data_IF_232093096348
#
_entry.id   IF_232093096348
#
_cell.length_a   1.000
_cell.length_b   1.000
_cell.length_c   1.000
_cell.angle_alpha   90.00
_cell.angle_beta   90.00
_cell.angle_gamma   90.00
#
_symmetry.space_group_name_H-M   'P 1'
#
loop_
_entity.id
_entity.type
_entity.pdbx_description
1 polymer ?
#
# COMPACT_ATOMS: atom_id res chain seq x y z
N UNK A 1 -16.83 34.52 -23.47
CA UNK A 1 -15.67 34.27 -24.00
C UNK A 1 -14.69 33.01 -22.96
N UNK A 2 -14.86 32.16 -24.39
CA UNK A 2 -14.18 30.64 -24.10
C UNK A 2 -13.67 30.54 -25.34
N UNK A 3 -12.20 30.16 -25.02
CA UNK A 3 -11.42 29.48 -26.50
C UNK A 3 -11.66 28.11 -26.22
N UNK A 4 -12.13 27.36 -27.43
CA UNK A 4 -12.51 26.07 -27.63
C UNK A 4 -11.22 25.52 -28.56
N UNK A 5 -11.07 24.49 -28.63
CA UNK A 5 -10.14 23.73 -29.47
C UNK A 5 -9.21 22.69 -28.63
N UNK A 6 -9.01 21.22 -28.88
CA UNK A 6 -8.95 20.46 -29.72
C UNK A 6 -9.63 18.73 -29.54
N UNK A 7 -10.09 18.43 -30.55
CA UNK A 7 -10.72 17.21 -30.70
C UNK A 7 -9.57 16.10 -30.78
N UNK A 8 -9.41 14.69 -30.48
CA UNK A 8 -9.09 13.75 -31.29
C UNK A 8 -9.73 12.44 -30.80
N UNK A 9 -10.57 11.86 -32.23
CA UNK A 9 -10.95 10.59 -31.93
C UNK A 9 -9.84 9.41 -32.59
N UNK A 10 -9.67 8.45 -32.02
CA UNK A 10 -9.20 7.34 -32.95
C UNK A 10 -10.23 6.04 -32.42
N UNK A 11 -10.91 5.36 -33.59
CA UNK A 11 -12.14 4.10 -33.19
C UNK A 11 -10.74 3.35 -33.88
N UNK A 12 -11.16 1.24 -32.97
CA UNK A 12 -11.36 0.60 -33.09
C UNK A 12 -10.95 -0.01 -34.38
N UNK A 13 -10.18 -1.14 -33.94
CA UNK A 13 -10.42 -2.81 -34.29
C UNK A 13 -9.34 -3.54 -33.75
N UNK A 14 -9.23 -4.80 -33.21
CA UNK A 14 -10.61 -5.93 -33.88
C UNK A 14 -9.26 -6.85 -34.20
N UNK A 15 -9.20 -8.17 -33.16
CA UNK A 15 -8.30 -9.29 -33.48
C UNK A 15 -8.19 -10.46 -32.91
N UNK A 16 -8.61 -11.14 -31.88
CA UNK A 16 -8.22 -12.25 -31.85
C UNK A 16 -7.97 -13.79 -32.75
N UNK A 17 -7.27 -14.45 -32.83
CA UNK A 17 -7.88 -15.31 -31.83
C UNK A 17 -6.57 -16.81 -31.19
N UNK A 18 -7.18 -17.58 -30.31
CA UNK A 18 -6.71 -18.65 -30.22
C UNK A 18 -5.29 -19.66 -29.38
N UNK A 19 -5.62 -20.17 -28.71
CA UNK A 19 -4.73 -21.77 -28.17
C UNK A 19 -3.27 -22.10 -27.75
N UNK A 20 -3.30 -22.67 -26.66
CA UNK A 20 -2.63 -23.94 -26.66
C UNK A 20 -1.44 -23.75 -26.29
N UNK A 21 -0.47 -24.18 -25.40
CA UNK A 21 0.90 -24.60 -24.95
C UNK A 21 1.24 -24.83 -23.78
N UNK A 22 0.71 -25.97 -23.11
CA UNK A 22 1.77 -26.76 -21.96
C UNK A 22 3.23 -27.02 -22.48
N UNK A 23 4.47 -26.39 -21.27
CA UNK A 23 5.48 -26.98 -21.57
C UNK A 23 6.33 -26.82 -20.02
N UNK A 24 6.18 -27.50 -19.02
CA UNK A 24 7.94 -27.80 -18.17
C UNK A 24 8.60 -28.37 -19.06
N UNK A 25 10.14 -27.45 -18.26
CA UNK A 25 10.67 -28.57 -17.98
C UNK A 25 11.85 -28.91 -16.54
N UNK A 26 11.77 -29.86 -16.64
CA UNK A 26 12.35 -30.66 -15.30
C UNK A 26 13.59 -30.49 -15.08
N UNK A 27 14.57 -30.38 -13.92
CA UNK A 27 15.07 -31.16 -13.41
C UNK A 27 16.24 -30.44 -12.20
N UNK A 28 16.60 -31.28 -11.55
CA UNK A 28 18.05 -31.85 -10.48
C UNK A 28 18.85 -30.53 -10.30
N UNK A 29 18.52 -30.16 -8.93
CA UNK A 29 19.79 -31.12 -7.29
C UNK A 29 21.51 -29.42 -7.46
N UNK A 30 21.39 -30.02 -5.86
CA UNK A 30 22.29 -29.75 -5.10
C UNK A 30 22.20 -28.16 -4.42
N UNK A 31 22.66 -28.07 -3.75
CA UNK A 31 23.48 -28.76 -2.54
C UNK A 31 23.91 -27.92 -0.85
N UNK A 32 23.94 -28.50 -0.35
CA UNK A 32 24.25 -27.65 1.26
C UNK A 32 24.94 -26.71 1.03
N UNK A 33 24.78 -25.57 2.00
CA UNK A 33 25.77 -25.15 3.30
C UNK A 33 24.81 -23.91 4.06
N UNK A 34 24.75 -24.28 5.22
CA UNK A 34 24.31 -23.23 6.32
C UNK A 34 25.82 -22.66 6.53
N UNK A 35 26.03 -21.39 5.97
CA UNK A 35 27.21 -20.68 6.85
C UNK A 35 25.98 -19.65 7.19
N UNK A 36 25.85 -19.44 8.17
CA UNK A 36 25.59 -18.16 9.45
C UNK A 36 26.67 -16.94 8.93
N UNK A 37 26.04 -15.99 8.72
CA UNK A 37 26.96 -14.86 8.46
C UNK A 37 26.35 -13.98 7.16
N UNK A 38 24.85 -13.90 6.98
CA UNK A 38 24.44 -13.58 5.75
C UNK A 38 23.59 -11.98 6.18
N UNK A 39 24.54 -10.97 5.44
CA UNK A 39 24.51 -9.57 5.47
C UNK A 39 22.79 -9.36 5.12
N UNK A 40 21.84 -8.70 5.77
CA UNK A 40 20.52 -8.39 5.31
C UNK A 40 20.46 -8.02 3.29
N UNK A 41 19.91 -8.97 3.59
CA UNK A 41 19.53 -8.88 1.41
C UNK A 41 18.86 -7.49 0.93
N UNK A 42 19.48 -6.59 0.71
CA UNK A 42 18.93 -5.84 -0.31
C UNK A 42 18.09 -6.28 -1.65
N UNK A 43 17.08 -6.42 -1.74
CA UNK A 43 16.26 -6.68 -3.16
C UNK A 43 15.98 -5.55 -3.48
N UNK A 44 17.03 -5.01 -4.46
CA UNK A 44 16.96 -3.67 -5.05
C UNK A 44 15.36 -3.70 -6.28
N UNK A 45 14.77 -2.87 -5.71
CA UNK A 45 14.22 -2.14 -7.20
C UNK A 45 14.73 -1.72 -8.28
N UNK A 46 14.06 -2.69 -9.87
CA UNK A 46 15.17 -2.88 -10.89
C UNK A 46 15.17 -1.57 -11.67
N UNK A 47 16.60 -1.26 -11.84
CA UNK A 47 16.64 -0.46 -12.75
C UNK A 47 16.88 -0.81 -14.41
N UNK A 48 15.84 -0.24 -15.34
CA UNK A 48 16.40 -0.38 -16.74
C UNK A 48 17.44 0.18 -17.12
N UNK A 49 17.89 -0.19 -17.99
CA UNK A 49 18.94 -0.39 -19.69
C UNK A 49 19.09 1.25 -18.94
N UNK A 50 20.66 0.97 -19.00
CA UNK A 50 21.50 2.06 -19.32
C UNK A 50 22.90 1.65 -19.82
N UNK A 51 23.13 1.32 -21.58
CA UNK A 51 24.20 0.44 -21.62
C UNK A 51 25.86 1.12 -21.63
N UNK A 52 26.62 0.62 -21.71
CA UNK A 52 27.65 1.11 -22.35
C UNK A 52 28.44 2.41 -21.90
N UNK A 53 29.75 2.29 -21.14
CA UNK A 53 30.99 2.37 -21.14
C UNK A 53 31.93 1.78 -20.19
N UNK A 54 32.93 1.81 -20.73
CA UNK A 54 34.02 1.69 -19.89
C UNK A 54 34.65 0.02 -18.84
N UNK A 55 34.72 -0.59 -18.73
CA UNK A 55 35.40 -1.70 -18.05
C UNK A 55 36.53 -1.35 -17.71
N UNK A 56 36.60 -0.23 -16.64
CA UNK A 56 37.31 -0.40 -15.59
C UNK A 56 37.27 -1.11 -14.65
N UNK A 57 38.49 -2.84 -14.55
CA UNK A 57 38.48 -3.27 -13.65
C UNK A 57 38.60 -2.59 -12.46
N UNK A 58 37.70 -2.18 -11.62
CA UNK A 58 38.13 -1.73 -10.28
C UNK A 58 38.55 -2.50 -9.33
N UNK A 59 39.67 -2.53 -8.73
CA UNK A 59 40.21 -3.28 -8.00
C UNK A 59 38.96 -3.05 -6.81
N UNK A 60 38.38 -4.11 -6.15
CA UNK A 60 37.35 -3.61 -5.28
C UNK A 60 38.34 -3.84 -4.15
N UNK A 61 39.01 -3.31 -3.74
CA UNK A 61 39.91 -3.40 -2.03
C UNK A 61 38.89 -3.67 -1.48
N UNK A 62 39.20 -4.64 -0.93
CA UNK A 62 37.79 -5.71 0.45
C UNK A 62 38.28 -4.98 1.53
N UNK A 63 37.74 -3.77 1.46
CA UNK A 63 38.29 -2.99 2.88
C UNK A 63 37.28 -3.68 3.92
N UNK A 64 37.53 -4.10 5.34
CA UNK A 64 37.62 -4.96 6.09
C UNK A 64 36.18 -4.69 6.74
N UNK A 65 34.70 -4.14 6.57
CA UNK A 65 33.71 -3.73 7.19
C UNK A 65 33.70 -3.62 8.29
N UNK A 66 33.30 -2.86 9.79
CA UNK A 66 32.83 -2.93 11.12
C UNK A 66 31.32 -4.00 10.78
N UNK A 67 31.35 -5.32 11.65
CA UNK A 67 30.22 -5.64 11.79
C UNK A 67 29.41 -5.23 12.40
N UNK A 68 27.83 -5.67 11.89
CA UNK A 68 26.51 -4.66 13.19
C UNK A 68 27.15 -5.61 14.12
N UNK A 69 26.64 -4.90 15.51
CA UNK A 69 25.97 -5.44 16.49
C UNK A 69 25.23 -6.78 16.54
N UNK A 70 25.38 -8.33 17.12
CA UNK A 70 24.62 -8.85 16.64
C UNK A 70 22.80 -8.95 16.78
N UNK A 71 22.52 -8.24 18.15
CA UNK A 71 21.19 -7.62 18.85
C UNK A 71 20.66 -7.15 17.21
N UNK A 72 21.37 -6.33 16.81
CA UNK A 72 20.72 -5.14 16.01
C UNK A 72 20.67 -6.11 14.40
N UNK A 73 21.39 -7.03 14.12
CA UNK A 73 21.20 -7.95 13.21
C UNK A 73 19.93 -8.34 12.90
N UNK A 74 19.64 -8.98 13.91
CA UNK A 74 18.33 -10.04 13.61
C UNK A 74 17.27 -8.92 14.05
N UNK A 75 17.37 -7.80 14.81
CA UNK A 75 16.08 -6.74 15.13
C UNK A 75 15.88 -6.44 13.38
N UNK A 76 16.93 -5.90 12.65
CA UNK A 76 17.09 -5.44 11.27
C UNK A 76 16.31 -5.87 10.49
N UNK A 77 16.83 -7.40 10.46
CA UNK A 77 15.55 -8.87 9.66
C UNK A 77 14.56 -8.89 9.88
N UNK A 78 14.17 -8.77 11.53
CA UNK A 78 12.54 -8.75 11.85
C UNK A 78 11.54 -8.02 11.34
N UNK A 79 12.31 -6.62 11.38
CA UNK A 79 11.83 -5.45 10.86
C UNK A 79 11.64 -5.31 9.42
N UNK A 80 13.05 -5.82 8.27
CA UNK A 80 12.53 -5.38 7.18
C UNK A 80 11.19 -6.72 6.28
N UNK A 81 11.00 -7.56 7.17
CA UNK A 81 10.15 -8.99 6.93
C UNK A 81 8.78 -8.52 7.39
N UNK A 82 8.91 -7.33 8.55
CA UNK A 82 7.77 -6.73 9.44
C UNK A 82 7.30 -6.02 7.93
N UNK A 83 7.84 -4.78 7.76
CA UNK A 83 7.86 -3.69 6.84
C UNK A 83 7.33 -4.68 5.46
N UNK A 84 7.79 -5.33 4.64
CA UNK A 84 7.28 -5.84 3.64
C UNK A 84 5.93 -6.65 3.48
N UNK A 85 6.00 -7.59 5.02
CA UNK A 85 4.91 -7.92 4.91
C UNK A 85 2.91 -6.67 5.35
N UNK A 86 3.79 -5.79 5.84
CA UNK A 86 2.71 -4.50 6.81
C UNK A 86 2.14 -3.82 5.11
N UNK A 87 3.22 -3.46 4.31
CA UNK A 87 3.10 -2.55 3.16
C UNK A 87 2.07 -3.52 1.93
N UNK A 88 2.48 -4.84 2.05
CA UNK A 88 1.95 -5.60 1.06
C UNK A 88 -0.37 -5.31 1.42
N UNK A 89 0.30 -6.16 2.83
CA UNK A 89 -1.07 -6.27 3.40
C UNK A 89 -2.22 -4.81 3.29
N UNK A 90 -1.09 -3.56 3.74
CA UNK A 90 -2.17 -2.24 3.45
C UNK A 90 -2.67 -2.46 1.92
N UNK A 91 -1.29 -2.32 1.15
CA UNK A 91 -2.00 -2.23 -0.21
C UNK A 91 -3.07 -2.65 -0.50
N UNK A 92 -3.34 -4.35 -0.36
CA UNK A 92 -4.39 -5.22 -0.49
C UNK A 92 -5.66 -4.62 0.29
N UNK A 93 -5.16 -4.00 1.59
CA UNK A 93 -6.89 -3.57 2.18
C UNK A 93 -7.37 -2.22 1.23
N UNK A 94 -5.85 -1.35 0.87
CA UNK A 94 -6.43 -0.06 0.28
C UNK A 94 -7.50 -0.51 -1.14
N UNK A 95 -6.85 -1.36 -1.81
CA UNK A 95 -7.09 -1.85 -2.85
C UNK A 95 -8.45 -1.98 -2.70
N UNK A 96 -9.70 -3.06 -1.83
CA UNK A 96 -10.41 -3.39 -1.67
C UNK A 96 -11.29 -2.29 -1.15
N UNK A 97 -10.68 -1.37 -0.51
CA UNK A 97 -11.52 -0.21 0.28
C UNK A 97 -12.32 0.74 -1.06
N UNK A 98 -11.01 1.54 -2.09
CA UNK A 98 -10.77 1.86 -2.66
C UNK A 98 -10.32 1.57 -3.73
N UNK A 99 -11.16 0.88 -4.68
CA UNK A 99 -10.35 0.75 -5.82
C UNK A 99 -10.10 1.63 -7.08
N UNK A 100 -10.43 2.79 -7.28
CA UNK A 100 -9.93 4.00 -7.98
C UNK A 100 -8.52 4.85 -7.40
N UNK A 101 -7.12 4.05 -7.71
CA UNK A 101 -6.40 4.72 -7.38
C UNK A 101 -6.01 5.94 -7.39
N UNK A 102 -7.11 6.66 -8.27
CA UNK A 102 -6.25 8.21 -8.40
C UNK A 102 -7.27 8.81 -7.39
N UNK A 103 -8.27 8.43 -6.65
CA UNK A 103 -9.20 8.76 -5.49
C UNK A 103 -8.24 8.66 -4.07
N UNK A 104 -7.09 8.02 -4.00
CA UNK A 104 -6.14 7.58 -2.85
C UNK A 104 -5.72 8.56 -2.52
N UNK A 105 -5.72 9.24 -1.46
CA UNK A 105 -4.63 10.44 -1.63
C UNK A 105 -4.18 10.08 0.11
N UNK A 106 -3.19 11.05 0.72
CA UNK A 106 -2.05 11.21 1.73
C UNK A 106 -2.33 12.35 2.10
N UNK A 107 -2.52 12.93 3.35
CA UNK A 107 -2.39 14.33 3.71
C UNK A 107 -1.60 14.34 5.37
N UNK A 108 0.23 14.59 4.94
CA UNK A 108 0.79 14.20 6.50
C UNK A 108 0.68 12.27 6.54
N UNK A 109 -0.20 12.28 7.58
CA UNK A 109 0.34 11.09 7.67
C UNK A 109 -1.21 10.17 7.53
N UNK A 110 -1.92 10.91 7.26
CA UNK A 110 -3.66 10.84 7.33
C UNK A 110 -4.17 9.90 6.25
N UNK A 111 -4.55 9.12 5.57
CA UNK A 111 -4.98 8.30 4.77
C UNK A 111 -6.67 9.11 4.18
N UNK A 112 -6.75 9.30 2.74
CA UNK A 112 -8.15 10.15 2.41
C UNK A 112 -8.52 9.18 1.22
N UNK A 113 -9.96 8.37 1.21
CA UNK A 113 -10.13 7.44 0.48
C UNK A 113 -11.54 7.83 0.24
N UNK A 114 -12.25 8.94 0.63
CA UNK A 114 -13.17 9.43 0.13
C UNK A 114 -13.09 9.99 -1.53
N UNK A 115 -13.53 9.85 -2.82
CA UNK A 115 -13.89 10.45 -3.80
C UNK A 115 -13.69 11.71 -3.74
N UNK A 116 -13.77 12.59 -4.73
CA UNK A 116 -14.05 14.06 -4.44
C UNK A 116 -15.63 14.04 -4.47
N UNK A 117 -15.88 15.35 -4.22
CA UNK A 117 -17.55 15.49 -4.82
C UNK A 117 -18.20 15.36 -5.98
N UNK A 118 -19.63 14.36 -5.63
CA UNK A 118 -20.03 14.03 -6.61
C UNK A 118 -19.10 13.26 -7.78
N UNK A 119 -18.34 13.18 -7.31
CA UNK A 119 -17.67 11.68 -7.89
C UNK A 119 -17.64 10.23 -7.63
N UNK A 120 -18.33 10.03 -6.68
CA UNK A 120 -18.87 9.48 -6.15
C UNK A 120 -20.13 8.45 -7.10
N UNK A 121 -19.81 6.88 -7.25
CA UNK A 121 -21.12 6.76 -8.18
C UNK A 121 -22.22 7.00 -7.62
N UNK A 122 -22.70 6.58 -6.34
CA UNK A 122 -23.67 6.43 -5.83
C UNK A 122 -24.24 7.81 -5.66
N UNK A 123 -23.50 8.56 -5.36
CA UNK A 123 -23.61 10.24 -4.78
C UNK A 123 -23.99 10.58 -6.48
N UNK A 124 -23.22 10.53 -8.08
CA UNK A 124 -23.41 10.91 -8.82
C UNK A 124 -24.65 10.00 -9.24
N UNK A 125 -25.18 9.09 -8.99
CA UNK A 125 -26.63 8.32 -9.71
C UNK A 125 -27.66 8.91 -9.20
N UNK A 126 -27.67 9.29 -7.65
CA UNK A 126 -28.51 10.00 -7.03
C UNK A 126 -28.87 11.20 -7.66
N UNK A 127 -27.84 12.04 -7.56
CA UNK A 127 -27.66 13.56 -8.47
C UNK A 127 -28.60 13.46 -9.37
N UNK A 128 -28.18 13.04 -10.48
CA UNK A 128 -28.78 12.23 -11.77
C UNK A 128 -30.37 11.74 -11.98
N UNK A 129 -30.68 11.18 -10.84
CA UNK A 129 -31.70 10.33 -10.36
C UNK A 129 -33.16 11.69 -10.07
N UNK A 130 -32.27 12.58 -8.98
CA UNK A 130 -33.13 13.90 -8.14
C UNK A 130 -33.00 15.07 -9.38
N UNK A 131 -32.51 14.91 -10.28
CA UNK A 131 -32.54 16.19 -11.70
C UNK A 131 -33.84 15.58 -12.14
N UNK A 132 -34.52 14.52 -12.01
CA UNK A 132 -36.26 14.57 -12.39
C UNK A 132 -36.54 15.25 -13.57
N UNK A 133 -36.48 13.81 -14.80
CA UNK A 133 -35.75 14.59 -16.24
C UNK A 133 -37.69 15.45 -16.09
N UNK A 134 -37.93 16.54 -16.93
CA UNK A 134 -39.39 16.92 -17.07
C UNK A 134 -40.35 16.09 -18.03
N UNK A 135 -39.57 14.71 -18.77
CA UNK A 135 -40.11 13.75 -19.53
C UNK A 135 -41.55 12.58 -18.59
N UNK A 136 -41.55 12.68 -17.55
CA UNK A 136 -41.99 11.77 -16.59
C UNK A 136 -43.45 12.63 -15.92
N UNK A 137 -43.63 13.87 -16.34
CA UNK A 137 -44.97 14.35 -15.96
C UNK A 137 -46.05 13.64 -15.86
N UNK A 138 -46.23 13.03 -17.27
CA UNK A 138 -47.25 12.02 -17.75
C UNK A 138 -47.60 10.82 -17.50
N UNK A 139 -46.66 10.29 -16.04
CA UNK A 139 -46.74 8.93 -15.73
C UNK A 139 -46.89 8.59 -13.99
N UNK A 140 -47.47 8.48 -13.54
CA UNK A 140 -46.98 8.85 -12.20
C UNK A 140 -46.79 7.63 -11.85
N UNK A 141 -46.48 6.20 -11.79
CA UNK A 141 -46.51 4.98 -11.85
C UNK A 141 -44.42 4.82 -11.89
N UNK A 142 -44.02 5.48 -12.82
CA UNK A 142 -42.68 6.08 -13.09
C UNK A 142 -42.05 7.01 -12.44
N UNK A 143 -43.09 7.52 -11.90
CA UNK A 143 -42.33 8.70 -10.83
C UNK A 143 -42.14 8.25 -9.50
N UNK A 144 -43.21 7.31 -8.93
CA UNK A 144 -43.61 6.63 -7.76
C UNK A 144 -42.45 5.68 -8.04
N UNK A 145 -41.97 4.59 -8.59
CA UNK A 145 -40.51 3.95 -9.16
C UNK A 145 -39.32 4.71 -8.76
N UNK A 146 -38.98 5.69 -9.66
CA UNK A 146 -38.07 6.39 -9.67
C UNK A 146 -38.03 7.49 -8.11
N UNK A 147 -38.55 7.88 -7.79
CA UNK A 147 -38.66 8.35 -6.21
C UNK A 147 -38.41 7.05 -5.31
N UNK A 148 -38.90 5.88 -5.35
CA UNK A 148 -38.20 5.18 -4.60
C UNK A 148 -36.75 4.41 -5.24
N UNK A 149 -36.66 4.44 -5.91
CA UNK A 149 -34.91 4.48 -6.84
C UNK A 149 -34.34 5.06 -6.26
N UNK A 150 -34.77 6.41 -6.26
CA UNK A 150 -33.74 7.89 -5.85
C UNK A 150 -33.38 7.81 -4.31
N UNK A 151 -34.82 6.86 -3.87
CA UNK A 151 -34.26 7.01 -2.12
C UNK A 151 -33.29 6.33 -1.65
N UNK A 152 -33.12 5.00 -2.20
CA UNK A 152 -32.64 3.97 -2.02
C UNK A 152 -31.00 4.10 -2.72
N UNK A 153 -30.96 4.95 -3.77
CA UNK A 153 -29.50 4.93 -4.03
C UNK A 153 -29.04 6.58 -3.16
N UNK A 154 -29.54 7.45 -2.61
CA UNK A 154 -29.14 8.05 -1.28
C UNK A 154 -28.86 7.24 -0.67
N UNK A 155 -29.71 6.13 0.42
CA UNK A 155 -29.18 5.55 1.23
C UNK A 155 -27.37 4.92 1.26
N UNK A 156 -27.76 3.82 0.43
CA UNK A 156 -26.49 3.52 -0.61
C UNK A 156 -24.86 4.47 -0.77
N UNK A 157 -25.20 5.80 -1.03
CA UNK A 157 -24.33 6.91 -0.95
C UNK A 157 -24.38 7.19 0.17
N UNK A 158 -24.52 7.61 1.62
CA UNK A 158 -24.61 7.58 2.66
C UNK A 158 -23.79 6.28 3.65
N UNK A 159 -24.24 5.29 3.29
CA UNK A 159 -23.21 3.93 3.48
C UNK A 159 -22.04 3.78 3.00
N UNK A 160 -21.84 4.42 1.68
CA UNK A 160 -20.77 4.12 1.41
C UNK A 160 -19.80 5.49 1.93
N UNK A 161 -19.93 6.39 1.98
CA UNK A 161 -19.62 7.97 2.76
C UNK A 161 -19.03 7.06 4.00
N UNK A 162 -19.89 6.73 4.99
CA UNK A 162 -19.97 6.21 6.23
C UNK A 162 -18.78 5.16 6.13
N UNK A 163 -18.65 4.44 5.08
CA UNK A 163 -17.79 3.26 5.27
C UNK A 163 -15.76 4.00 4.65
N UNK A 164 -15.84 5.28 3.86
CA UNK A 164 -14.97 5.55 3.50
C UNK A 164 -14.38 6.35 4.90
N UNK A 165 -15.37 7.05 5.81
CA UNK A 165 -14.76 7.58 6.69
C UNK A 165 -14.07 6.72 7.85
N UNK A 166 -15.25 5.86 8.21
CA UNK A 166 -14.40 4.46 8.80
C UNK A 166 -13.69 3.80 8.54
N UNK A 167 -13.00 3.60 7.34
CA UNK A 167 -12.10 3.27 6.76
C UNK A 167 -10.71 4.17 6.89
N UNK A 168 -10.70 5.35 6.81
CA UNK A 168 -9.64 5.95 7.13
C UNK A 168 -9.04 6.39 8.71
N UNK A 169 -10.11 5.90 9.46
CA UNK A 169 -9.78 5.86 10.89
C UNK A 169 -9.73 4.80 11.22
N UNK A 170 -9.73 3.53 10.65
CA UNK A 170 -9.52 2.37 11.11
C UNK A 170 -7.90 1.71 10.65
N UNK A 171 -7.44 2.50 9.52
CA UNK A 171 -6.03 2.12 9.15
C UNK A 171 -5.57 3.29 9.60
N UNK A 172 -5.44 3.95 10.62
CA UNK A 172 -4.64 4.72 10.91
C UNK A 172 -3.30 4.49 11.21
N UNK A 173 -3.41 3.86 12.58
CA UNK A 173 -1.58 3.12 12.78
C UNK A 173 -0.66 2.41 11.05
N UNK A 174 -1.76 1.77 10.38
CA UNK A 174 -1.30 1.38 9.47
C UNK A 174 -0.71 2.23 8.25
N UNK A 175 -1.12 2.88 8.25
CA UNK A 175 -1.18 4.14 7.22
C UNK A 175 -0.12 5.03 7.91
N UNK A 176 0.26 5.64 8.88
CA UNK A 176 1.12 6.26 9.69
C UNK A 176 2.43 5.58 9.39
N UNK A 177 2.70 4.14 10.00
CA UNK A 177 3.59 2.91 9.74
C UNK A 177 3.88 3.16 8.31
N UNK A 178 3.70 3.15 6.86
CA UNK A 178 3.61 2.91 6.00
C UNK A 178 4.46 4.33 5.10
N UNK A 179 3.79 5.27 6.12
CA UNK A 179 4.08 6.59 5.16
C UNK A 179 4.84 7.43 6.36
N UNK A 180 5.20 6.91 7.47
CA UNK A 180 5.87 7.90 8.14
C UNK A 180 6.97 6.89 9.14
N UNK A 181 6.50 5.94 9.75
CA UNK A 181 7.57 4.99 10.51
C UNK A 181 8.39 4.48 9.37
N UNK A 182 8.68 3.94 8.15
CA UNK A 182 9.12 3.61 7.57
C UNK A 182 10.20 4.83 6.73
N UNK A 183 10.14 5.96 6.74
CA UNK A 183 10.76 7.02 6.41
C UNK A 183 11.44 7.19 7.29
N UNK A 184 10.94 7.27 8.51
CA UNK A 184 11.87 7.56 9.50
C UNK A 184 12.61 7.00 10.09
N UNK A 185 12.32 5.87 10.08
CA UNK A 185 13.42 4.24 10.19
C UNK A 185 14.58 4.32 9.50
N UNK A 186 14.26 4.39 7.62
CA UNK A 186 15.17 4.53 7.03
C UNK A 186 16.58 5.74 6.72
N UNK A 187 15.49 7.06 7.71
CA UNK A 187 17.01 7.82 7.38
C UNK A 187 17.57 8.06 8.65
N UNK A 188 16.96 7.49 9.87
CA UNK A 188 18.16 6.62 11.03
C UNK A 188 19.14 5.46 10.82
N UNK A 189 18.66 4.51 9.85
CA UNK A 189 18.91 3.80 9.46
C UNK A 189 20.91 3.86 8.26
N UNK A 190 20.19 5.24 7.63
CA UNK A 190 21.16 5.78 6.23
C UNK A 190 21.95 6.12 7.54
N UNK A 191 22.08 7.56 8.31
CA UNK A 191 22.69 7.86 9.52
C UNK A 191 23.63 7.04 9.74
N UNK A 192 23.39 5.78 10.11
CA UNK A 192 23.88 4.68 11.21
C UNK A 192 24.83 4.26 10.17
N UNK A 193 23.98 3.84 8.77
CA UNK A 193 25.54 3.32 8.01
C UNK A 193 26.51 4.15 7.45
N UNK A 194 25.95 6.09 7.68
CA UNK A 194 27.23 6.96 7.55
C UNK A 194 28.48 6.73 8.72
N UNK A 195 27.85 6.72 9.74
CA UNK A 195 28.47 7.04 11.03
C UNK A 195 29.15 5.93 10.84
N UNK A 196 28.85 3.83 10.88
CA UNK A 196 30.19 3.21 10.48
C UNK A 196 30.69 3.02 9.59
N UNK A 197 30.51 3.75 8.14
CA UNK A 197 31.76 4.05 7.25
C UNK A 197 32.83 5.61 7.43
N UNK A 198 32.35 6.06 8.23
CA UNK A 198 33.45 7.14 9.59
C UNK A 198 33.95 6.40 10.37
N UNK A 199 33.80 5.44 10.96
CA UNK A 199 34.46 4.34 12.10
C UNK A 199 35.58 3.57 10.83
N UNK A 200 35.38 3.00 10.02
CA UNK A 200 35.95 1.95 9.14
C UNK A 200 36.92 2.76 8.57
N UNK A 201 36.43 4.19 7.97
CA UNK A 201 37.67 5.26 7.71
C UNK A 201 38.74 5.99 8.63
N UNK A 202 38.27 5.95 10.13
CA UNK A 202 38.98 6.54 11.07
C UNK A 202 39.84 5.24 11.50
N UNK A 203 39.37 4.19 11.42
CA UNK A 203 40.10 2.41 11.73
C UNK A 203 41.23 2.76 10.83
N UNK A 204 41.11 2.80 9.19
CA UNK A 204 41.61 2.79 8.42
C UNK A 204 42.89 3.81 8.39
N UNK A 205 42.37 4.59 8.76
CA UNK A 205 43.58 6.09 9.21
C UNK A 205 44.69 5.62 10.34
N UNK A 206 44.20 5.28 11.88
CA UNK A 206 45.06 4.84 12.56
C UNK A 206 45.98 3.76 11.98
N UNK A 207 45.48 2.76 11.57
CA UNK A 207 46.43 1.92 10.96
C UNK A 207 47.50 2.24 9.85
N UNK A 208 47.45 3.34 9.45
CA UNK A 208 48.51 3.82 8.19
C UNK A 208 49.14 5.70 9.08
N UNK A 209 48.89 5.30 10.20
CA UNK A 209 49.05 6.53 11.20
C UNK A 209 50.50 6.35 11.43
N UNK A 210 51.57 7.42 11.18
CA UNK A 210 52.88 7.52 11.03
C UNK A 210 53.11 7.68 13.07
N UNK A 211 54.33 7.17 13.80
CA UNK A 211 54.43 7.89 15.31
C UNK A 211 53.88 8.98 15.94
N UNK A 212 54.26 10.22 15.22
CA UNK A 212 53.51 11.32 15.17
C UNK A 212 52.22 12.22 15.02
N UNK A 213 51.42 11.25 14.72
CA UNK A 213 49.71 11.00 14.15
C UNK A 213 49.20 10.41 14.97
N UNK A 214 49.82 9.43 15.64
CA UNK A 214 48.70 8.09 16.05
C UNK A 214 47.87 8.96 17.55
N UNK A 215 48.05 9.65 17.99
CA UNK A 215 47.14 10.30 19.12
C UNK A 215 46.27 10.53 18.34
N UNK A 216 46.01 11.80 17.36
CA UNK A 216 45.62 12.20 16.65
C UNK A 216 44.38 11.54 15.92
N UNK A 217 44.58 10.18 15.29
CA UNK A 217 44.04 9.55 14.57
C UNK A 217 43.18 8.35 15.89
N UNK A 218 43.45 7.93 17.06
CA UNK A 218 43.27 7.32 17.90
C UNK A 218 41.63 8.48 18.58
N UNK A 219 42.04 9.76 18.39
CA UNK A 219 40.98 10.56 18.76
C UNK A 219 39.96 11.21 18.01
N UNK A 220 40.29 10.93 16.66
CA UNK A 220 38.96 10.69 15.19
C UNK A 220 38.46 9.57 14.98
N UNK A 221 39.16 7.83 15.82
CA UNK A 221 38.48 6.71 16.02
C UNK A 221 37.68 7.20 17.31
N UNK A 222 38.00 7.93 18.04
CA UNK A 222 37.22 7.23 19.20
C UNK A 222 36.19 8.70 18.89
N UNK A 223 35.84 9.42 18.67
CA UNK A 223 34.57 10.02 18.00
C UNK A 223 33.62 9.53 17.11
N UNK A 224 34.10 8.89 15.81
CA UNK A 224 33.52 7.83 14.92
C UNK A 224 32.80 6.89 15.52
N UNK A 225 33.37 6.58 17.01
CA UNK A 225 32.91 5.11 17.20
C UNK A 225 31.55 5.43 18.54
N UNK A 226 32.00 6.49 18.74
CA UNK A 226 30.98 7.15 19.74
C UNK A 226 29.52 7.81 19.00
N UNK A 227 30.08 8.43 17.60
CA UNK A 227 28.65 8.80 17.09
C UNK A 227 28.10 7.45 16.55
N UNK A 228 28.83 6.30 16.08
CA UNK A 228 28.17 5.02 15.56
C UNK A 228 27.37 4.44 17.02
N UNK A 229 27.63 5.09 17.76
CA UNK A 229 27.18 3.77 18.96
C UNK A 229 25.66 4.95 19.12
N UNK A 230 25.57 6.19 19.25
CA UNK A 230 24.16 6.92 19.51
C UNK A 230 23.43 6.36 18.15
N UNK A 231 23.57 6.68 16.84
CA UNK A 231 23.11 6.25 15.85
C UNK A 231 22.54 4.59 16.08
N UNK A 232 23.17 3.95 16.00
CA UNK A 232 22.75 2.63 16.67
C UNK A 232 21.82 2.38 17.65
N UNK A 233 21.99 3.12 18.87
CA UNK A 233 20.67 3.43 19.77
C UNK A 233 19.90 4.10 19.64
N UNK A 234 19.55 5.51 18.25
CA UNK A 234 18.50 5.70 17.87
C UNK A 234 17.57 4.58 16.92
N UNK A 235 18.25 4.12 16.32
CA UNK A 235 17.87 2.64 15.33
C UNK A 235 17.11 1.70 16.27
N UNK A 236 17.91 0.92 17.56
CA UNK A 236 16.98 0.49 17.96
C UNK A 236 16.23 0.84 18.99
N UNK A 237 15.80 2.40 19.14
CA UNK A 237 15.07 2.92 19.84
C UNK A 237 13.79 2.86 18.89
N UNK A 238 13.74 2.67 17.69
CA UNK A 238 12.33 2.80 17.12
C UNK A 238 12.08 1.54 16.87
N UNK A 239 12.81 0.56 16.81
CA UNK A 239 12.70 -0.87 17.02
C UNK A 239 12.09 -1.39 18.15
N UNK A 240 12.62 -0.84 19.30
CA UNK A 240 11.82 -1.34 20.50
C UNK A 240 9.98 -0.91 20.78
N UNK A 241 9.52 0.04 19.13
CA UNK A 241 8.29 0.49 18.98
C UNK A 241 7.51 -0.66 18.73
N UNK A 242 8.47 -1.72 17.97
CA UNK A 242 7.49 -2.32 16.60
C UNK A 242 6.59 -3.76 17.53
N UNK A 243 6.77 -3.70 18.61
CA UNK A 243 6.08 -5.08 19.38
C UNK A 243 5.12 -4.54 19.72
N UNK A 244 4.61 -3.28 19.88
CA UNK A 244 3.08 -2.72 20.16
C UNK A 244 2.54 -2.56 18.71
N UNK A 245 3.66 -1.72 17.78
CA UNK A 245 2.73 -1.27 16.56
C UNK A 245 2.16 -2.83 15.83
N UNK A 246 3.05 -3.89 16.16
CA UNK A 246 2.84 -5.16 15.26
C UNK A 246 0.85 -5.89 15.87
N UNK A 247 0.71 -5.32 17.73
CA UNK A 247 -0.11 -5.84 18.23
C UNK A 247 -1.55 -4.79 17.45
N UNK A 248 -1.44 -3.50 17.99
CA UNK A 248 -2.03 -2.54 16.81
C UNK A 248 -2.60 -2.92 15.57
N UNK A 249 -1.67 -2.97 14.99
CA UNK A 249 -1.65 -3.30 13.21
C UNK A 249 -2.76 -4.90 13.16
N UNK A 250 -2.56 -5.80 13.80
CA UNK A 250 -3.33 -7.04 13.95
C UNK A 250 -4.42 -6.77 14.19
N UNK A 251 -5.00 -5.77 15.75
CA UNK A 251 -6.29 -5.44 15.55
C UNK A 251 -7.11 -4.78 14.69
N UNK A 252 -6.41 -3.46 13.82
CA UNK A 252 -7.16 -2.87 12.75
C UNK A 252 -6.97 -3.43 11.48
N UNK A 253 -6.40 -4.41 11.31
CA UNK A 253 -6.85 -5.57 9.84
C UNK A 253 -8.05 -6.56 10.60
N UNK A 254 -8.21 -6.59 11.81
CA UNK A 254 -9.38 -7.58 11.80
C UNK A 254 -10.84 -6.54 12.04
N UNK A 255 -10.66 -4.92 12.65
CA UNK A 255 -11.39 -4.21 12.53
C UNK A 255 -11.93 -3.69 10.97
N UNK A 256 -11.01 -4.18 10.09
CA UNK A 256 -10.89 -3.08 8.85
C UNK A 256 -11.55 -4.22 7.81
N UNK A 257 -11.56 -5.86 8.55
CA UNK A 257 -12.27 -6.83 7.70
C UNK A 257 -13.42 -6.93 8.27
N UNK A 258 -13.80 -6.98 9.53
CA UNK A 258 -15.12 -6.77 10.20
C UNK A 258 -16.22 -5.39 9.08
N UNK A 259 -15.60 -4.29 9.37
CA UNK A 259 -16.11 -3.46 8.12
C UNK A 259 -16.58 -3.54 6.97
N UNK A 260 -15.90 -3.99 6.39
CA UNK A 260 -15.54 -4.55 4.59
C UNK A 260 -16.68 -5.71 4.76
N UNK A 261 -17.08 -6.28 5.86
CA UNK A 261 -18.10 -7.62 6.06
C UNK A 261 -19.73 -6.64 5.71
N UNK A 262 -19.71 -5.80 7.30
CA UNK A 262 -20.59 -4.99 7.65
C UNK A 262 -21.05 -3.97 6.46
N UNK A 263 -20.59 -3.45 5.52
CA UNK A 263 -20.51 -2.48 4.96
C UNK A 263 -21.73 -3.40 3.52
N UNK A 264 -20.98 -4.39 3.10
CA UNK A 264 -21.26 -5.43 2.38
C UNK A 264 -22.85 -6.05 2.79
N UNK A 265 -23.30 -5.94 4.06
CA UNK A 265 -24.19 -6.38 4.83
C UNK A 265 -25.34 -5.14 4.60
N UNK A 266 -24.91 -4.07 5.07
CA UNK A 266 -25.07 -2.82 4.24
C UNK A 266 -26.08 -2.66 3.70
N UNK A 267 -25.16 -2.65 2.31
CA UNK A 267 -25.58 -2.34 1.33
C UNK A 267 -27.00 -3.07 0.82
N UNK A 268 -26.71 -4.24 1.03
CA UNK A 268 -27.68 -5.63 0.71
C UNK A 268 -28.99 -5.21 1.34
N UNK A 269 -28.88 -4.68 2.59
CA UNK A 269 -30.11 -4.15 2.92
C UNK A 269 -30.63 -3.13 2.30
N UNK A 270 -29.83 -1.82 2.01
CA UNK A 270 -30.45 -1.14 1.37
C UNK A 270 -31.34 -1.45 -0.32
N UNK A 271 -30.68 -2.10 -0.79
CA UNK A 271 -31.22 -3.14 -1.76
C UNK A 271 -32.09 -4.04 -1.87
N UNK A 272 -32.28 -4.24 -0.94
CA UNK A 272 -33.41 -5.40 -0.69
C UNK A 272 -34.84 -4.92 -0.36
N UNK A 273 -34.87 -3.26 0.13
CA UNK A 273 -35.96 -2.75 0.10
C UNK A 273 -36.43 -1.89 -1.09
N UNK A 274 -35.96 -2.07 -1.94
CA UNK A 274 -36.40 -2.25 -3.81
C UNK A 274 -37.22 -3.69 -3.96
N UNK A 275 -36.89 -4.52 -3.60
CA UNK A 275 -37.22 -5.88 -4.43
C UNK A 275 -38.76 -5.55 -4.66
N UNK A 276 -38.68 -5.59 -5.77
CA UNK A 276 -40.39 -4.89 -6.53
C UNK A 276 -40.82 -6.52 -6.26
N UNK A 277 -42.02 -6.74 -5.82
CA UNK A 277 -42.99 -8.25 -6.20
C UNK A 277 -42.39 -8.64 -7.53
N UNK A 278 -42.13 -10.09 -7.41
CA UNK A 278 -42.30 -10.69 -8.53
C UNK A 278 -43.53 -10.50 -9.83
N UNK A 279 -43.13 -10.39 -11.00
CA UNK A 279 -44.19 -10.09 -12.02
C UNK A 279 -45.49 -11.18 -11.57
N UNK A 280 -46.03 -10.75 -11.28
CA UNK A 280 -47.77 -11.39 -10.82
C UNK A 280 -47.53 -11.94 -12.20
N UNK A 281 -47.19 -13.25 -12.95
CA UNK A 281 -47.75 -13.69 -13.90
C UNK A 281 -47.78 -15.11 -13.95
N UNK A 282 -48.46 -15.83 -12.87
CA UNK A 282 -49.17 -17.11 -13.31
C UNK A 282 -50.30 -17.01 -12.80
N UNK A 283 -51.81 -16.62 -13.60
CA UNK A 283 -52.83 -16.63 -13.45
C UNK A 283 -52.94 -18.32 -13.25
N UNK A 284 -53.58 -18.43 -12.04
CA UNK A 284 -54.20 -19.61 -11.85
C UNK A 284 -55.53 -20.28 -12.69
N UNK A 285 -55.27 -21.08 -13.65
CA UNK A 285 -56.26 -21.81 -14.29
C UNK A 285 -56.59 -22.31 -13.79
N UNK A 286 -58.23 -21.74 -12.77
CA UNK A 286 -59.01 -23.35 -12.68
C UNK A 286 -59.70 -23.82 -13.60
N UNK A 287 -59.73 -25.18 -13.63
CA UNK A 287 -60.51 -25.85 -14.63
C UNK A 287 -62.06 -26.08 -13.79
N UNK A 288 -62.80 -25.10 -14.70
CA UNK A 288 -64.56 -25.06 -15.63
C UNK A 288 -64.33 -26.75 -15.36
N UNK A 289 -65.28 -27.25 -14.67
CA UNK A 289 -65.63 -28.66 -14.95
C UNK A 289 -66.89 -28.62 -15.92
N UNK A 290 -66.77 -29.23 -16.85
CA UNK A 290 -67.82 -29.55 -18.09
C UNK A 290 -68.22 -31.08 -18.17
#
# INVERSE_FOLDING_TARGET
PLPSFVRRSFVQSGGMPTESGSTTPNSKSYSSSIQSGGKPRHRGVSPGVLGGLGTFRKATVVVKRTPYPKALTAALNDYDQYREATESMFGCLLNLIQPNGMYRGVTGTSLILKPPEGQEPHEALYAALAAKPMVLNNQPKLQEDLDKSSATVAMLAEEKNAFFRSAESKMAHLSFFVYKFTVDFEEARAVMEKSRDSVDSASNALKRAGKNAVSAAESALNLAAAEYKKAVDAVLSLLTTLPELKKNHYTEIEDVVTMLVDHNTNMKKCLAEIRMPAPMGEKSKTPITG
#
